data_IF_437442688642
#
_entry.id   IF_437442688642
#
_cell.length_a   1.000
_cell.length_b   1.000
_cell.length_c   1.000
_cell.angle_alpha   90.00
_cell.angle_beta   90.00
_cell.angle_gamma   90.00
#
_symmetry.space_group_name_H-M   'P 1'
#
loop_
_entity.id
_entity.type
_entity.pdbx_description
1 polymer ?
#
# COMPACT_ATOMS: atom_id res chain seq x y z
N UNK A 1 -19.43 -5.02 27.81
CA UNK A 1 -20.22 -3.57 27.16
C UNK A 1 -18.90 -3.04 26.52
N UNK A 2 -19.07 -1.70 25.39
CA UNK A 2 -18.58 -1.10 24.96
C UNK A 2 -18.93 0.25 25.11
N UNK A 3 -18.05 1.51 25.81
CA UNK A 3 -18.81 2.76 25.41
C UNK A 3 -17.49 3.39 25.25
N UNK A 4 -17.98 4.84 24.43
CA UNK A 4 -16.86 5.66 23.70
C UNK A 4 -17.18 6.50 23.24
N UNK A 5 -16.63 7.74 22.92
CA UNK A 5 -16.67 8.91 21.98
C UNK A 5 -15.43 9.34 21.55
N UNK A 6 -15.64 9.86 19.89
CA UNK A 6 -14.83 10.26 18.89
C UNK A 6 -14.97 11.77 19.06
N UNK A 7 -14.19 12.61 19.28
CA UNK A 7 -14.40 14.19 19.06
C UNK A 7 -13.67 14.59 17.84
N UNK A 8 -13.89 15.43 16.68
CA UNK A 8 -13.00 15.71 16.14
C UNK A 8 -13.90 17.34 15.99
N UNK A 9 -12.67 18.63 15.93
CA UNK A 9 -12.61 19.83 16.52
C UNK A 9 -11.75 20.17 15.10
N UNK A 10 -11.58 21.25 14.59
CA UNK A 10 -11.19 21.65 13.37
C UNK A 10 -11.59 23.34 13.53
N UNK A 11 -10.87 24.43 13.34
CA UNK A 11 -10.95 25.77 13.31
C UNK A 11 -10.25 26.43 12.05
N UNK A 12 -10.96 26.65 11.19
CA UNK A 12 -9.91 27.28 10.04
C UNK A 12 -10.11 28.85 9.65
N UNK A 13 -9.45 29.43 9.25
CA UNK A 13 -9.63 31.04 8.68
C UNK A 13 -8.82 31.19 7.63
N UNK A 14 -9.63 31.72 6.99
CA UNK A 14 -9.03 31.87 5.62
C UNK A 14 -9.13 33.91 4.94
N UNK A 15 -8.41 34.66 4.24
CA UNK A 15 -8.07 35.50 3.70
C UNK A 15 -7.71 35.40 2.31
N UNK A 16 -8.64 35.63 1.41
CA UNK A 16 -8.68 35.49 0.46
C UNK A 16 -8.44 36.97 -0.78
N UNK A 17 -7.66 37.13 -1.80
CA UNK A 17 -8.03 38.45 -2.57
C UNK A 17 -7.97 37.78 -3.94
N UNK A 18 -8.64 38.67 -4.51
CA UNK A 18 -8.62 38.19 -6.15
C UNK A 18 -9.17 39.77 -6.58
N UNK A 19 -8.06 40.18 -7.76
CA UNK A 19 -8.74 40.82 -8.42
C UNK A 19 -8.10 40.96 -10.20
N UNK A 20 -8.57 41.76 -10.68
CA UNK A 20 -8.34 41.79 -12.53
C UNK A 20 -7.64 43.20 -12.35
N UNK A 21 -6.66 42.99 -13.49
CA UNK A 21 -5.85 44.89 -13.54
C UNK A 21 -5.57 44.66 -14.89
N UNK A 22 -6.17 44.48 -15.84
CA UNK A 22 -6.27 44.61 -17.13
C UNK A 22 -6.44 43.70 -17.94
N UNK A 23 -5.28 43.12 -18.36
CA UNK A 23 -5.20 41.49 -18.98
C UNK A 23 -4.27 40.69 -17.57
N UNK A 24 -4.16 40.95 -16.52
CA UNK A 24 -3.61 40.30 -15.32
C UNK A 24 -4.86 40.33 -14.35
N UNK A 25 -4.77 38.42 -13.94
CA UNK A 25 -5.46 38.09 -12.64
C UNK A 25 -5.10 37.49 -12.03
N UNK A 26 -4.99 38.12 -10.52
CA UNK A 26 -4.07 37.78 -9.52
C UNK A 26 -5.11 37.44 -8.51
N UNK A 27 -5.25 35.91 -7.99
CA UNK A 27 -5.80 35.00 -6.79
C UNK A 27 -5.24 34.75 -5.84
N UNK A 28 -4.74 35.10 -4.71
CA UNK A 28 -4.19 35.06 -3.61
C UNK A 28 -4.90 34.74 -2.10
N UNK A 29 -4.63 33.52 -1.70
CA UNK A 29 -5.11 33.05 -0.53
C UNK A 29 -3.92 32.98 0.77
N UNK A 30 -4.22 33.29 1.60
CA UNK A 30 -3.76 32.68 2.88
C UNK A 30 -4.53 32.13 4.26
N UNK A 31 -4.26 30.96 4.66
CA UNK A 31 -5.11 30.82 5.76
C UNK A 31 -4.12 29.66 6.91
N UNK A 32 -4.98 29.71 8.00
CA UNK A 32 -4.76 29.11 9.15
C UNK A 32 -5.72 27.80 9.67
N UNK A 33 -4.99 26.57 9.85
CA UNK A 33 -6.06 25.54 10.11
C UNK A 33 -5.31 25.18 11.51
N UNK A 34 -6.51 24.81 12.26
CA UNK A 34 -5.75 23.80 13.17
C UNK A 34 -6.72 22.65 13.60
N UNK A 35 -6.76 21.66 13.81
CA UNK A 35 -7.23 20.42 14.11
C UNK A 35 -6.79 19.60 15.29
N UNK A 36 -7.99 19.03 15.82
CA UNK A 36 -7.78 18.10 17.33
C UNK A 36 -8.91 16.78 17.27
N UNK A 37 -8.47 15.59 16.91
CA UNK A 37 -8.70 14.58 17.65
C UNK A 37 -8.92 13.87 18.42
N UNK A 38 -9.66 13.14 19.53
CA UNK A 38 -9.82 12.63 20.60
C UNK A 38 -10.67 11.50 20.68
N UNK A 39 -10.11 10.25 20.72
CA UNK A 39 -10.97 9.42 21.25
C UNK A 39 -10.58 9.08 22.55
N UNK A 40 -11.62 8.04 23.05
CA UNK A 40 -11.74 8.26 24.09
C UNK A 40 -12.85 6.43 24.41
N UNK A 41 -12.48 5.47 24.75
CA UNK A 41 -13.15 3.98 25.24
C UNK A 41 -13.03 3.85 26.29
N UNK A 42 -14.36 2.95 26.81
CA UNK A 42 -13.89 1.99 28.10
C UNK A 42 -14.71 0.71 27.60
N UNK A 43 -14.14 -0.19 28.24
CA UNK A 43 -14.85 -1.74 27.98
C UNK A 43 -14.72 -2.51 29.43
N UNK A 44 -15.86 -2.84 29.68
CA UNK A 44 -16.13 -3.82 30.89
C UNK A 44 -16.99 -5.05 30.48
N UNK A 45 -16.43 -6.60 31.00
CA UNK A 45 -16.68 -7.77 30.73
C UNK A 45 -17.39 -7.98 32.13
N UNK A 46 -17.93 -8.78 32.08
CA UNK A 46 -18.47 -9.50 33.04
C UNK A 46 -18.40 -11.25 32.43
N UNK A 47 -18.51 -12.29 33.31
CA UNK A 47 -18.73 -13.57 32.76
C UNK A 47 -19.48 -14.25 33.60
N UNK A 48 -19.66 -16.01 34.22
CA UNK A 48 -20.40 -16.81 34.84
C UNK A 48 -21.45 -16.35 35.08
N UNK A 49 -22.51 -16.15 33.78
CA UNK A 49 -23.91 -16.55 33.50
C UNK A 49 -24.40 -17.99 33.75
N UNK A 50 -25.72 -17.95 34.45
CA UNK A 50 -26.49 -19.28 34.25
C UNK A 50 -26.34 -19.83 33.14
N UNK A 51 -26.39 -21.08 33.22
CA UNK A 51 -26.35 -21.93 32.21
C UNK A 51 -28.33 -22.30 31.50
N UNK A 52 -28.91 -21.50 32.08
CA UNK A 52 -30.36 -21.29 31.78
C UNK A 52 -30.49 -20.22 30.45
N UNK A 53 -31.05 -20.56 29.40
CA UNK A 53 -31.57 -19.52 27.79
C UNK A 53 -31.95 -17.96 28.41
N UNK A 54 -30.82 -17.12 28.52
CA UNK A 54 -31.09 -15.69 28.93
C UNK A 54 -31.10 -14.82 27.62
N UNK A 55 -31.79 -13.81 27.95
CA UNK A 55 -32.61 -13.08 26.97
C UNK A 55 -32.45 -11.89 26.78
N UNK A 56 -31.42 -11.65 27.82
CA UNK A 56 -30.69 -10.18 28.00
C UNK A 56 -28.80 -10.66 28.97
N UNK A 57 -28.11 -10.40 28.46
CA UNK A 57 -26.82 -10.10 28.94
C UNK A 57 -26.37 -8.85 29.50
N UNK A 58 -26.52 -8.50 30.73
CA UNK A 58 -26.27 -7.30 31.45
C UNK A 58 -25.03 -7.22 32.08
N UNK A 59 -23.99 -6.44 32.76
CA UNK A 59 -22.80 -6.78 32.96
C UNK A 59 -23.24 -7.16 34.77
N UNK A 60 -24.32 -6.48 35.19
CA UNK A 60 -24.52 -6.60 36.82
C UNK A 60 -25.34 -8.17 37.00
N UNK A 61 -25.01 -8.63 35.94
CA UNK A 61 -25.67 -10.15 35.86
C UNK A 61 -25.20 -11.38 35.89
N UNK A 62 -23.93 -11.10 35.86
CA UNK A 62 -22.64 -11.87 35.77
C UNK A 62 -22.42 -12.39 37.47
N UNK A 63 -21.63 -13.56 37.53
CA UNK A 63 -21.41 -13.79 38.73
C UNK A 63 -19.69 -13.37 39.33
N UNK A 64 -19.08 -13.39 38.26
CA UNK A 64 -17.59 -12.92 37.99
C UNK A 64 -17.08 -11.40 37.14
N UNK A 65 -16.80 -10.32 38.01
CA UNK A 65 -16.35 -9.56 37.37
C UNK A 65 -15.16 -9.93 36.07
N UNK A 66 -15.37 -9.21 35.11
CA UNK A 66 -14.36 -9.56 33.98
C UNK A 66 -12.97 -8.31 33.94
N UNK A 67 -12.14 -8.19 32.84
CA UNK A 67 -11.69 -7.24 32.97
C UNK A 67 -12.22 -5.64 32.32
N UNK A 68 -11.82 -4.83 32.52
CA UNK A 68 -11.96 -3.28 32.75
C UNK A 68 -10.70 -2.62 31.97
N UNK A 69 -11.35 -2.57 30.41
CA UNK A 69 -10.31 -1.70 29.87
C UNK A 69 -10.92 -0.49 29.30
N UNK A 70 -10.18 0.32 28.78
CA UNK A 70 -10.12 1.38 28.43
C UNK A 70 -8.94 2.10 27.65
N UNK A 71 -9.00 3.23 27.17
CA UNK A 71 -7.98 4.15 26.45
C UNK A 71 -8.21 5.36 26.03
N UNK A 72 -7.33 6.24 26.02
CA UNK A 72 -7.96 7.60 25.53
C UNK A 72 -6.60 7.88 24.44
N UNK A 73 -6.81 8.39 23.59
CA UNK A 73 -5.68 9.35 22.54
C UNK A 73 -6.25 10.47 21.95
N UNK A 74 -5.70 11.24 21.86
CA UNK A 74 -5.20 12.57 20.86
C UNK A 74 -4.20 12.69 20.49
N UNK A 75 -4.85 13.59 18.84
CA UNK A 75 -3.64 13.98 18.37
C UNK A 75 -4.31 15.83 17.72
N UNK A 76 -3.28 16.02 17.59
CA UNK A 76 -3.59 17.74 16.86
C UNK A 76 -3.05 18.21 15.70
N UNK A 77 -3.04 19.10 14.65
CA UNK A 77 -2.38 19.51 13.80
C UNK A 77 -2.56 20.62 13.72
N UNK A 78 -1.41 21.32 13.41
CA UNK A 78 -1.61 23.12 13.09
C UNK A 78 -1.20 23.44 11.94
N UNK A 79 -1.56 24.13 11.06
CA UNK A 79 -1.18 24.61 9.76
C UNK A 79 -1.25 25.83 9.24
N UNK A 80 -0.22 26.71 8.60
CA UNK A 80 -0.33 28.09 8.47
C UNK A 80 0.30 27.82 6.51
N UNK A 81 -0.55 28.08 5.85
CA UNK A 81 -0.70 27.74 3.96
C UNK A 81 -1.21 28.85 3.71
N UNK A 82 -0.74 29.21 2.16
CA UNK A 82 -1.14 30.13 1.08
C UNK A 82 -0.89 29.89 -0.32
N UNK A 83 -1.43 30.25 -0.98
CA UNK A 83 -1.28 29.85 -2.31
C UNK A 83 -1.94 31.19 -3.43
N UNK A 84 -1.03 31.27 -4.22
CA UNK A 84 -1.55 32.37 -5.40
C UNK A 84 -0.99 31.70 -6.70
N UNK A 85 -2.47 32.57 -7.85
CA UNK A 85 -2.51 31.92 -8.95
C UNK A 85 -2.52 33.41 -9.91
N UNK A 86 -1.68 33.50 -11.03
CA UNK A 86 -1.53 34.61 -11.69
C UNK A 86 -1.26 33.93 -13.11
N UNK A 87 -2.70 34.67 -13.91
CA UNK A 87 -2.72 34.54 -15.69
C UNK A 87 -2.22 35.54 -16.24
N UNK A 88 -1.54 35.70 -17.06
CA UNK A 88 -2.01 36.54 -18.35
C UNK A 88 -2.57 36.81 -19.50
N UNK A 89 -3.67 37.18 -19.72
CA UNK A 89 -4.35 37.08 -20.88
C UNK A 89 -4.80 35.58 -21.50
N UNK A 90 -4.98 34.76 -20.07
CA UNK A 90 -5.09 33.31 -20.28
C UNK A 90 -4.21 32.27 -21.07
N UNK A 91 -3.16 33.20 -20.96
CA UNK A 91 -1.72 32.34 -22.31
C UNK A 91 -0.93 32.18 -21.02
N UNK A 92 -0.45 32.61 -19.97
CA UNK A 92 0.53 32.33 -18.80
C UNK A 92 -0.18 32.13 -17.79
N UNK A 93 0.08 30.85 -17.28
CA UNK A 93 -0.63 30.66 -16.17
C UNK A 93 0.53 30.13 -15.10
N UNK A 94 0.64 30.73 -14.07
CA UNK A 94 1.47 30.35 -13.12
C UNK A 94 0.38 30.53 -11.59
N UNK A 95 0.93 29.05 -10.84
CA UNK A 95 0.58 28.72 -9.66
C UNK A 95 1.62 28.74 -8.12
N UNK A 96 1.82 29.13 -7.57
CA UNK A 96 2.49 28.81 -6.49
C UNK A 96 1.42 28.70 -4.97
N UNK A 97 2.30 27.13 -4.43
CA UNK A 97 1.45 27.19 -2.75
C UNK A 97 2.71 26.90 -2.06
N UNK A 98 2.06 27.27 -0.79
CA UNK A 98 3.37 26.85 0.20
C UNK A 98 2.33 26.74 1.96
N UNK A 99 2.63 25.62 2.62
CA UNK A 99 2.36 25.34 3.81
C UNK A 99 2.96 25.09 4.77
N UNK A 100 2.95 24.89 6.04
CA UNK A 100 3.93 24.91 7.11
C UNK A 100 2.86 24.38 8.25
N UNK A 101 2.95 22.61 8.45
CA UNK A 101 2.08 22.03 9.33
C UNK A 101 3.01 21.15 10.34
N UNK A 102 2.41 21.42 11.48
CA UNK A 102 2.94 20.93 13.11
C UNK A 102 2.38 19.77 13.22
N UNK A 103 2.44 18.53 13.53
CA UNK A 103 1.93 17.17 13.63
C UNK A 103 2.36 17.12 15.28
N UNK A 104 1.35 16.64 16.01
CA UNK A 104 1.12 16.35 17.75
C UNK A 104 2.36 14.84 17.19
N UNK A 105 2.02 14.40 16.92
CA UNK A 105 2.73 12.59 16.64
C UNK A 105 4.09 12.63 16.63
N UNK A 106 4.85 13.76 16.76
CA UNK A 106 5.94 13.42 15.91
C UNK A 106 6.49 14.67 17.27
N UNK A 107 7.70 13.93 17.51
CA UNK A 107 8.41 15.07 18.61
C UNK A 107 8.84 16.42 18.74
N UNK A 108 9.34 17.57 19.64
CA UNK A 108 9.57 19.19 19.44
C UNK A 108 10.22 19.04 18.18
N UNK A 109 11.23 18.65 18.09
CA UNK A 109 12.33 18.78 17.36
C UNK A 109 11.96 18.30 15.50
N UNK A 110 11.09 17.86 15.28
CA UNK A 110 10.01 17.11 14.26
C UNK A 110 8.98 17.69 13.70
N UNK A 111 8.42 17.92 15.02
CA UNK A 111 6.85 18.41 14.69
C UNK A 111 6.33 19.00 12.89
N UNK A 112 7.47 19.77 13.06
CA UNK A 112 6.99 21.33 11.65
C UNK A 112 8.29 20.35 10.64
N UNK A 113 7.11 20.27 9.21
CA UNK A 113 7.24 20.04 8.11
C UNK A 113 6.86 21.71 7.26
N UNK A 114 7.69 22.11 6.03
CA UNK A 114 7.06 22.63 5.39
C UNK A 114 7.04 22.03 3.50
N UNK A 115 5.67 22.67 3.00
CA UNK A 115 5.60 21.80 1.69
C UNK A 115 5.26 22.98 0.85
N UNK A 116 5.30 22.84 -0.41
CA UNK A 116 5.08 23.51 -1.19
C UNK A 116 5.47 23.30 -3.02
N UNK A 117 4.16 23.80 -3.55
CA UNK A 117 4.44 23.14 -5.07
C UNK A 117 4.50 24.50 -5.77
N UNK A 118 4.44 24.26 -7.16
CA UNK A 118 4.82 25.63 -8.62
C UNK A 118 4.40 24.97 -9.40
N UNK A 119 3.63 25.37 -10.13
CA UNK A 119 3.06 24.86 -11.71
C UNK A 119 3.00 26.26 -13.06
N UNK A 120 3.78 26.05 -13.91
CA UNK A 120 3.69 26.75 -15.28
C UNK A 120 2.79 26.07 -16.40
N UNK A 121 1.77 26.68 -16.76
CA UNK A 121 1.10 26.63 -17.88
C UNK A 121 1.39 27.46 -19.11
N UNK A 122 1.38 26.70 -19.85
CA UNK A 122 1.54 27.75 -21.90
C UNK A 122 0.12 27.60 -22.04
N UNK A 123 -0.99 27.96 -22.22
CA UNK A 123 -1.73 27.98 -23.87
C UNK A 123 -1.48 28.44 -25.12
N UNK A 124 -0.98 27.82 -26.06
CA UNK A 124 -0.17 28.34 -27.05
C UNK A 124 -1.76 28.49 -27.78
N UNK A 125 -2.53 28.06 -27.84
CA UNK A 125 -4.33 28.45 -28.79
C UNK A 125 -4.53 29.76 -28.07
N UNK A 126 -4.57 30.09 -27.29
CA UNK A 126 -4.31 31.52 -27.31
C UNK A 126 -3.69 32.75 -27.74
N UNK A 127 -2.42 32.48 -28.29
CA UNK A 127 -1.37 32.89 -29.33
C UNK A 127 -2.19 34.07 -30.64
N UNK A 128 -2.19 34.86 -30.81
CA UNK A 128 -2.24 35.32 -32.17
C UNK A 128 -1.68 34.63 -33.37
N UNK A 129 -0.88 33.89 -33.45
CA UNK A 129 0.12 33.49 -34.47
C UNK A 129 -0.32 32.19 -34.60
N UNK A 130 -1.30 31.57 -33.65
CA UNK A 130 -2.07 29.87 -33.40
C UNK A 130 -3.45 30.43 -33.86
N UNK A 131 -4.22 30.99 -33.31
CA UNK A 131 -5.69 31.46 -33.68
C UNK A 131 -5.99 31.49 -34.99
N UNK A 132 -5.25 31.97 -35.89
CA UNK A 132 -5.52 32.29 -37.15
C UNK A 132 -5.30 31.00 -38.13
N UNK A 133 -4.24 30.26 -37.62
CA UNK A 133 -3.60 29.19 -38.30
C UNK A 133 -4.20 27.83 -38.13
N UNK A 134 -4.61 27.17 -37.41
CA UNK A 134 -4.95 25.64 -37.13
C UNK A 134 -6.33 26.06 -36.56
N UNK A 135 -7.65 26.29 -37.15
CA UNK A 135 -8.85 26.72 -36.44
C UNK A 135 -9.35 25.43 -36.13
N UNK A 136 -9.24 23.65 -36.50
CA UNK A 136 -9.12 22.73 -35.92
C UNK A 136 -9.09 22.53 -34.46
N UNK A 137 -8.20 23.36 -33.80
CA UNK A 137 -7.41 22.97 -32.45
C UNK A 137 -8.35 23.91 -31.94
N UNK A 138 -9.02 23.59 -30.68
CA UNK A 138 -10.38 24.68 -29.91
C UNK A 138 -8.90 24.98 -28.66
N UNK A 139 -8.13 23.75 -28.08
CA UNK A 139 -7.44 24.19 -26.99
C UNK A 139 -6.32 23.71 -27.00
N UNK A 140 -4.71 24.20 -26.83
CA UNK A 140 -3.38 23.36 -26.64
C UNK A 140 -2.83 24.16 -25.51
N UNK A 141 -2.57 23.49 -24.92
CA UNK A 141 -2.11 23.71 -23.38
C UNK A 141 -0.97 22.80 -22.96
N UNK A 142 0.03 23.16 -22.34
CA UNK A 142 1.56 22.91 -21.82
C UNK A 142 1.54 23.25 -20.37
N UNK A 143 1.74 21.92 -19.79
CA UNK A 143 1.85 22.36 -18.41
C UNK A 143 3.11 21.45 -17.81
N UNK A 144 3.78 22.33 -16.98
CA UNK A 144 4.82 21.43 -15.88
C UNK A 144 4.44 21.92 -14.34
N UNK A 145 4.75 20.71 -13.54
CA UNK A 145 4.63 21.18 -12.07
C UNK A 145 5.25 20.51 -11.22
N UNK A 146 6.27 20.96 -10.21
CA UNK A 146 6.73 20.32 -9.28
C UNK A 146 6.17 20.68 -7.91
N UNK A 147 5.74 19.61 -7.29
CA UNK A 147 5.24 19.73 -5.50
C UNK A 147 5.96 19.27 -4.58
N UNK A 148 5.85 19.61 -3.49
CA UNK A 148 6.29 18.76 -1.92
C UNK A 148 4.96 18.80 -1.12
N UNK A 149 4.99 17.59 -0.70
CA UNK A 149 3.64 16.80 0.13
C UNK A 149 4.54 16.16 1.21
N UNK A 150 4.07 16.63 2.30
CA UNK A 150 4.12 15.95 3.90
C UNK A 150 2.83 14.71 3.42
N UNK A 151 3.46 13.96 4.24
CA UNK A 151 2.72 12.88 4.89
C UNK A 151 2.96 12.22 6.91
N UNK A 152 1.92 12.65 7.70
CA UNK A 152 2.12 12.26 8.86
C UNK A 152 1.17 10.83 9.55
N UNK A 153 0.96 10.24 8.34
CA UNK A 153 0.16 9.05 8.66
C UNK A 153 0.99 7.84 8.86
N UNK A 154 0.97 7.97 10.29
CA UNK A 154 1.56 6.22 11.26
C UNK A 154 0.43 5.33 11.36
N UNK A 155 1.31 4.06 11.03
CA UNK A 155 0.29 2.60 11.43
C UNK A 155 0.71 2.65 12.85
N UNK A 156 0.02 1.70 13.26
CA UNK A 156 0.24 1.12 15.14
C UNK A 156 -0.67 1.24 15.93
N UNK A 157 -0.74 1.32 17.08
CA UNK A 157 -1.55 2.05 17.96
C UNK A 157 -2.00 2.94 18.25
N UNK A 158 -3.44 3.40 18.47
CA UNK A 158 -3.53 4.47 18.60
C UNK A 158 -3.35 5.51 17.44
N UNK A 159 -3.50 4.64 16.25
CA UNK A 159 -2.93 5.64 15.15
C UNK A 159 -1.24 6.12 14.78
N UNK A 160 -0.54 5.72 15.67
CA UNK A 160 0.84 6.09 15.68
C UNK A 160 1.46 6.87 16.79
N UNK A 161 0.42 7.57 17.30
CA UNK A 161 0.42 9.19 18.09
C UNK A 161 1.24 9.01 19.20
N UNK A 162 1.95 8.38 19.62
CA UNK A 162 2.66 8.39 20.52
C UNK A 162 3.76 6.95 20.51
N UNK A 163 4.23 6.41 19.34
CA UNK A 163 5.20 6.14 18.83
C UNK A 163 6.53 6.89 19.05
N UNK A 164 7.21 8.23 19.14
CA UNK A 164 7.41 8.66 19.69
C UNK A 164 8.25 8.40 21.05
N UNK A 165 7.08 8.22 22.03
CA UNK A 165 7.40 8.18 23.29
C UNK A 165 7.55 7.21 24.23
N UNK A 166 8.52 6.86 24.80
CA UNK A 166 8.44 5.88 25.27
C UNK A 166 7.60 5.45 26.79
N UNK A 167 7.01 3.92 26.68
CA UNK A 167 5.75 3.49 27.70
C UNK A 167 6.18 2.67 28.61
N UNK A 168 5.59 2.91 29.50
CA UNK A 168 5.95 1.90 30.83
C UNK A 168 4.95 1.32 30.86
N UNK A 169 5.07 -0.21 30.74
CA UNK A 169 4.43 -1.30 30.75
C UNK A 169 3.30 -0.83 32.88
N UNK A 170 2.28 -0.91 33.21
CA UNK A 170 2.04 -1.02 34.15
C UNK A 170 1.36 -2.73 34.88
N UNK A 171 1.39 -3.27 36.06
CA UNK A 171 1.02 -4.38 36.03
C UNK A 171 1.79 -5.57 35.83
N UNK A 172 2.69 -5.62 35.21
CA UNK A 172 3.40 -7.06 34.64
C UNK A 172 3.84 -7.42 35.95
N UNK A 173 3.46 -8.98 35.69
CA UNK A 173 4.05 -9.98 36.68
C UNK A 173 5.51 -10.05 36.85
N UNK A 174 5.67 -9.69 38.25
CA UNK A 174 7.42 -10.08 38.79
C UNK A 174 7.00 -11.77 39.83
N UNK A 175 8.07 -12.45 39.39
CA UNK A 175 8.25 -13.65 40.86
C UNK A 175 9.50 -13.06 41.46
N UNK A 176 9.09 -12.78 42.45
CA UNK A 176 9.43 -11.80 43.76
C UNK A 176 10.75 -13.64 44.10
N UNK A 177 11.77 -13.32 44.83
CA UNK A 177 12.81 -14.98 45.25
C UNK A 177 12.09 -15.68 46.07
N UNK A 178 11.31 -15.38 46.65
CA UNK A 178 9.84 -16.26 47.53
C UNK A 178 9.13 -16.95 46.81
N UNK A 179 8.71 -17.14 45.43
CA UNK A 179 8.03 -17.59 44.37
C UNK A 179 6.44 -16.88 44.65
N UNK A 180 6.68 -15.58 45.31
CA UNK A 180 5.60 -15.05 45.21
C UNK A 180 5.48 -13.81 43.86
N UNK A 181 4.50 -14.11 42.72
CA UNK A 181 4.32 -12.58 41.96
C UNK A 181 3.30 -11.72 42.64
N UNK A 182 4.58 -10.58 42.28
CA UNK A 182 4.19 -9.07 42.44
C UNK A 182 4.16 -8.27 40.99
N UNK A 183 3.12 -7.23 41.43
CA UNK A 183 2.62 -6.39 40.03
C UNK A 183 4.15 -5.41 40.57
N UNK A 184 4.89 -4.95 39.25
CA UNK A 184 5.71 -3.94 38.81
C UNK A 184 5.93 -3.55 37.46
N UNK A 185 6.35 -2.70 37.17
CA UNK A 185 6.11 -1.88 35.90
C UNK A 185 7.51 -1.69 35.02
N UNK A 186 7.57 -2.11 33.67
CA UNK A 186 8.71 -2.17 32.89
C UNK A 186 8.44 -1.71 31.41
N UNK A 187 9.08 -1.04 30.73
CA UNK A 187 9.46 -1.23 29.29
C UNK A 187 9.71 -2.56 28.32
N UNK A 188 8.27 -2.92 27.87
CA UNK A 188 8.56 -4.09 26.97
C UNK A 188 8.15 -3.50 25.14
N UNK A 189 8.29 -2.48 25.20
CA UNK A 189 7.83 -1.75 23.51
C UNK A 189 9.42 -0.47 23.84
N UNK A 190 10.20 -1.04 22.26
CA UNK A 190 10.67 0.21 21.88
C UNK A 190 9.92 1.48 21.64
N UNK A 191 10.46 2.40 22.21
CA UNK A 191 9.67 3.94 20.96
C UNK A 191 10.86 4.49 20.17
N UNK A 192 10.23 5.03 19.00
CA UNK A 192 10.67 5.58 18.02
C UNK A 192 11.00 7.19 17.56
N UNK A 193 11.88 7.61 18.44
CA UNK A 193 12.05 9.06 18.70
C UNK A 193 12.80 9.92 17.34
N UNK A 194 12.90 9.62 16.83
CA UNK A 194 13.39 9.80 15.19
C UNK A 194 12.62 9.86 14.46
N UNK A 195 10.97 9.70 14.64
CA UNK A 195 10.17 9.77 13.42
C UNK A 195 10.29 11.41 13.05
N UNK A 196 9.76 11.45 11.83
CA UNK A 196 9.53 12.77 11.10
C UNK A 196 8.86 12.82 9.86
N UNK A 197 8.29 13.57 9.30
CA UNK A 197 7.55 13.55 8.15
C UNK A 197 8.01 13.15 6.96
N UNK A 198 7.02 11.78 6.58
CA UNK A 198 7.42 11.58 4.99
C UNK A 198 6.98 12.34 4.06
N UNK A 199 7.94 12.57 2.96
CA UNK A 199 8.30 14.25 2.06
C UNK A 199 7.81 13.12 0.34
N UNK A 200 6.81 13.56 0.21
CA UNK A 200 6.88 13.17 -1.44
C UNK A 200 6.80 14.31 -2.66
N UNK A 201 7.78 14.04 -3.32
CA UNK A 201 8.35 15.01 -4.06
C UNK A 201 7.64 14.46 -5.80
N UNK A 202 6.90 15.49 -6.25
CA UNK A 202 6.04 15.18 -7.33
C UNK A 202 6.59 15.85 -8.59
N UNK A 203 7.16 15.50 -9.82
CA UNK A 203 7.36 16.17 -11.07
C UNK A 203 5.70 15.70 -12.17
N UNK A 204 5.54 16.73 -12.66
CA UNK A 204 4.93 15.97 -13.80
C UNK A 204 4.61 16.94 -15.52
N UNK A 205 4.84 16.70 -16.17
CA UNK A 205 4.69 17.44 -17.52
C UNK A 205 3.38 16.88 -18.09
N UNK A 206 3.06 17.81 -18.63
CA UNK A 206 1.29 17.51 -19.18
C UNK A 206 1.46 17.95 -20.41
N UNK A 207 0.51 17.69 -21.67
CA UNK A 207 -0.11 18.43 -22.31
C UNK A 207 -1.57 18.14 -22.10
N UNK A 208 -2.79 19.21 -22.29
CA UNK A 208 -3.52 19.06 -22.87
C UNK A 208 -4.18 20.12 -24.47
N UNK A 209 -4.91 19.12 -24.99
CA UNK A 209 -5.61 19.03 -26.40
C UNK A 209 -7.12 18.96 -26.40
N UNK A 210 -7.50 20.14 -27.11
CA UNK A 210 -8.78 20.30 -27.72
C UNK A 210 -9.07 20.12 -29.28
N UNK A 211 -10.00 19.28 -29.58
CA UNK A 211 -10.09 19.42 -31.13
C UNK A 211 -11.95 19.29 -31.61
N UNK A 212 -11.99 19.34 -32.89
CA UNK A 212 -13.66 19.66 -33.28
C UNK A 212 -14.48 19.99 -32.77
N UNK A 213 -13.88 21.59 -32.14
CA UNK A 213 -15.00 22.47 -31.65
C UNK A 213 -14.93 21.11 -29.71
N UNK A 214 -13.99 21.03 -29.34
CA UNK A 214 -14.18 20.30 -27.82
C UNK A 214 -14.63 19.49 -28.32
N UNK A 215 -15.22 18.47 -29.13
CA UNK A 215 -15.73 17.11 -29.51
C UNK A 215 -14.71 16.13 -28.73
N UNK A 216 -13.40 16.24 -29.20
CA UNK A 216 -12.01 15.50 -28.71
C UNK A 216 -11.14 15.95 -27.62
N UNK A 217 -10.86 15.75 -26.70
CA UNK A 217 -10.41 15.86 -25.79
C UNK A 217 -9.23 14.80 -25.31
N UNK A 218 -7.60 15.36 -25.19
CA UNK A 218 -6.81 14.58 -24.94
C UNK A 218 -5.87 15.43 -23.65
N UNK A 219 -5.69 14.69 -22.48
CA UNK A 219 -4.39 15.31 -21.37
C UNK A 219 -3.80 13.57 -21.61
N UNK A 220 -2.41 13.90 -21.52
CA UNK A 220 -1.13 13.58 -21.49
C UNK A 220 -0.25 13.97 -20.42
N UNK A 221 -0.09 12.98 -19.56
CA UNK A 221 1.02 13.22 -18.77
C UNK A 221 2.21 13.02 -18.26
N UNK A 222 3.47 12.89 -18.03
CA UNK A 222 4.38 12.25 -17.50
C UNK A 222 4.82 12.44 -16.14
N UNK A 223 4.94 11.69 -14.98
CA UNK A 223 4.59 11.55 -13.39
C UNK A 223 5.97 11.13 -13.23
N UNK A 224 6.83 11.85 -11.99
CA UNK A 224 7.85 11.32 -10.96
C UNK A 224 7.57 11.91 -9.39
N UNK A 225 7.39 11.06 -9.05
CA UNK A 225 6.57 10.60 -7.97
C UNK A 225 7.71 10.37 -6.73
N UNK A 226 8.20 10.84 -6.32
CA UNK A 226 9.78 10.13 -5.36
C UNK A 226 9.11 10.48 -3.43
N UNK A 227 8.42 9.17 -3.21
CA UNK A 227 8.47 9.25 -2.07
C UNK A 227 9.68 9.23 -0.72
N UNK A 228 10.01 10.15 -0.20
CA UNK A 228 11.69 10.29 0.79
C UNK A 228 11.24 9.88 2.08
N UNK A 229 11.94 9.08 3.16
CA UNK A 229 11.90 9.54 4.51
C UNK A 229 10.56 8.17 4.47
N UNK A 230 10.36 6.98 4.13
CA UNK A 230 9.10 6.19 3.85
C UNK A 230 9.01 5.56 5.13
N UNK A 231 8.07 6.46 5.87
CA UNK A 231 7.45 5.63 7.43
C UNK A 231 6.80 4.06 7.20
N UNK A 232 7.52 3.33 8.19
CA UNK A 232 7.88 2.24 8.02
C UNK A 232 7.93 1.16 9.40
N UNK A 233 7.04 0.30 9.45
CA UNK A 233 7.55 -0.95 10.76
C UNK A 233 8.45 -1.50 10.29
N UNK A 234 9.54 -1.70 11.32
CA UNK A 234 11.10 -2.50 11.67
C UNK A 234 11.18 -3.30 12.89
N UNK A 235 10.91 -4.64 12.51
CA UNK A 235 11.26 -5.68 13.09
C UNK A 235 12.71 -5.36 13.81
N UNK A 236 12.91 -5.03 14.85
CA UNK A 236 14.30 -5.03 15.70
C UNK A 236 14.51 -6.64 16.34
N UNK A 237 15.36 -7.38 17.01
CA UNK A 237 16.06 -8.02 17.76
C UNK A 237 15.34 -8.05 18.72
N UNK A 238 14.69 -8.92 19.65
CA UNK A 238 14.09 -9.21 20.87
C UNK A 238 15.36 -8.91 21.79
N UNK A 239 16.37 -9.07 21.82
CA UNK A 239 17.39 -8.63 23.25
C UNK A 239 17.70 -6.88 22.86
N UNK A 240 17.42 -6.81 22.11
CA UNK A 240 17.05 -5.26 22.73
C UNK A 240 16.19 -4.72 23.28
N UNK A 241 15.57 -5.66 23.96
CA UNK A 241 14.42 -5.38 24.82
C UNK A 241 12.98 -5.56 24.44
N UNK A 242 12.69 -5.34 23.32
CA UNK A 242 11.54 -5.22 22.33
C UNK A 242 10.94 -6.44 22.34
N UNK A 243 9.75 -6.67 23.17
CA UNK A 243 9.36 -7.51 23.48
C UNK A 243 8.00 -7.76 22.81
N UNK A 244 7.30 -6.43 22.44
CA UNK A 244 6.08 -6.53 21.78
C UNK A 244 5.94 -5.25 20.58
N UNK A 245 5.38 -5.47 19.29
CA UNK A 245 5.51 -4.85 18.06
C UNK A 245 6.47 -4.22 17.77
N UNK A 246 6.49 -3.60 16.74
CA UNK A 246 7.40 -3.35 15.53
C UNK A 246 7.65 -1.97 16.08
N UNK A 247 8.96 -1.78 15.93
CA UNK A 247 9.68 -0.08 15.89
C UNK A 247 9.05 0.52 14.70
N UNK A 248 8.90 2.12 14.27
CA UNK A 248 8.65 2.58 13.29
C UNK A 248 10.02 3.44 13.29
N UNK A 249 10.00 3.81 11.66
CA UNK A 249 11.74 4.87 11.15
C UNK A 249 10.82 5.15 9.74
N UNK A 250 11.55 6.39 9.37
CA UNK A 250 11.71 6.52 8.19
C UNK A 250 12.90 6.07 7.21
N UNK A 251 12.11 5.04 6.81
CA UNK A 251 12.38 3.83 6.39
C UNK A 251 13.09 3.50 5.07
N UNK A 252 13.51 4.51 3.89
CA UNK A 252 13.67 4.49 2.98
C UNK A 252 13.12 6.37 1.69
N UNK A 253 13.73 5.89 0.68
CA UNK A 253 12.82 6.24 -0.40
C UNK A 253 12.84 5.02 -1.42
N UNK A 254 11.43 6.08 -2.25
CA UNK A 254 10.32 5.10 -3.22
C UNK A 254 9.71 5.94 -4.62
N UNK A 255 10.09 5.32 -5.20
CA UNK A 255 10.16 6.25 -7.00
C UNK A 255 8.99 5.59 -7.36
N UNK A 256 7.77 6.30 -7.72
CA UNK A 256 6.86 6.12 -8.79
C UNK A 256 7.45 7.07 -9.98
N UNK A 257 6.67 6.24 -10.95
CA UNK A 257 6.61 6.86 -12.42
C UNK A 257 5.76 6.25 -13.33
N UNK A 258 5.88 7.14 -14.45
CA UNK A 258 4.81 6.77 -15.48
C UNK A 258 4.29 7.79 -16.37
N UNK A 259 3.24 7.04 -17.46
CA UNK A 259 2.48 8.18 -17.79
C UNK A 259 0.97 8.37 -17.97
N UNK A 260 0.49 9.10 -17.74
CA UNK A 260 -1.27 9.55 -17.65
C UNK A 260 -1.64 9.50 -18.86
N UNK A 261 -3.14 8.98 -19.52
CA UNK A 261 -3.72 9.55 -20.37
C UNK A 261 -5.03 9.52 -20.34
N UNK A 262 -6.04 10.27 -20.77
CA UNK A 262 -7.17 11.06 -20.98
C UNK A 262 -7.65 11.60 -22.10
N UNK A 263 -8.33 10.45 -22.87
CA UNK A 263 -8.77 10.59 -23.77
C UNK A 263 -10.95 10.57 -24.06
N UNK A 264 -11.14 11.67 -24.10
CA UNK A 264 -12.58 11.89 -24.47
C UNK A 264 -13.01 12.42 -25.63
N UNK A 265 -14.18 11.99 -26.01
CA UNK A 265 -14.82 12.19 -26.97
C UNK A 265 -16.48 12.25 -27.07
N UNK A 266 -17.08 13.24 -26.98
CA UNK A 266 -18.51 13.71 -26.84
C UNK A 266 -18.96 14.21 -28.19
N UNK A 267 -20.39 13.86 -28.36
CA UNK A 267 -21.20 14.50 -29.48
C UNK A 267 -22.15 14.25 -29.66
N UNK A 268 -23.09 14.91 -30.26
CA UNK A 268 -24.51 15.51 -30.44
C UNK A 268 -25.28 15.40 -31.41
N UNK A 269 -25.88 14.65 -32.32
CA UNK A 269 -26.32 14.36 -33.42
C UNK A 269 -28.16 13.98 -33.50
N UNK A 270 -28.33 15.40 -33.30
CA UNK A 270 -30.27 15.25 -32.86
C UNK A 270 -30.71 15.24 -32.01
N UNK A 271 -31.06 14.38 -31.20
CA UNK A 271 -31.94 13.81 -30.38
C UNK A 271 -30.67 13.03 -29.53
N UNK A 272 -30.04 12.27 -30.32
CA UNK A 272 -28.72 11.10 -29.60
C UNK A 272 -27.56 12.14 -29.06
N UNK A 273 -27.08 11.84 -27.69
CA UNK A 273 -25.98 12.18 -27.22
C UNK A 273 -25.26 10.96 -27.02
N UNK A 274 -23.78 11.00 -27.48
CA UNK A 274 -23.16 9.85 -27.23
C UNK A 274 -21.99 10.07 -26.83
N UNK A 275 -20.82 9.57 -26.15
CA UNK A 275 -19.62 10.07 -25.76
C UNK A 275 -18.75 8.48 -25.05
N UNK A 276 -17.27 8.81 -24.96
CA UNK A 276 -16.51 7.50 -24.90
C UNK A 276 -15.22 8.16 -24.07
N UNK A 277 -15.14 8.08 -22.84
CA UNK A 277 -13.95 8.45 -21.36
C UNK A 277 -12.87 7.24 -21.89
N UNK A 278 -11.88 7.86 -21.93
CA UNK A 278 -10.84 6.38 -21.75
C UNK A 278 -9.71 6.95 -21.15
N UNK A 279 -9.40 6.57 -20.45
CA UNK A 279 -8.23 6.58 -19.14
C UNK A 279 -7.25 5.62 -19.28
N UNK A 280 -5.84 5.76 -19.23
CA UNK A 280 -4.75 5.28 -19.13
C UNK A 280 -3.71 5.53 -17.97
N UNK A 281 -3.02 4.55 -16.97
CA UNK A 281 -2.31 4.89 -16.18
C UNK A 281 -1.07 3.40 -16.05
N UNK A 282 -0.37 3.97 -16.45
CA UNK A 282 1.19 3.27 -16.51
C UNK A 282 1.73 3.07 -15.05
N UNK A 283 2.42 2.12 -14.05
CA UNK A 283 3.03 2.33 -13.18
C UNK A 283 4.58 1.53 -12.82
N UNK A 284 5.65 2.09 -12.93
CA UNK A 284 6.89 2.02 -12.28
C UNK A 284 7.26 2.43 -10.81
N UNK A 285 7.13 0.94 -10.37
CA UNK A 285 7.64 1.26 -8.64
C UNK A 285 9.23 0.88 -8.50
N UNK A 286 9.61 1.38 -7.50
CA UNK A 286 11.06 0.91 -7.61
C UNK A 286 11.36 1.46 -5.94
N UNK A 287 12.32 0.68 -4.97
CA UNK A 287 13.03 1.43 -4.12
C UNK A 287 14.26 1.45 -4.47
N UNK A 288 14.59 3.08 -3.90
CA UNK A 288 15.60 4.10 -4.35
C UNK A 288 17.10 4.38 -3.12
N UNK A 289 16.17 4.19 -2.07
CA UNK A 289 17.29 4.22 -1.09
C UNK A 289 16.52 3.34 -0.17
N UNK A 290 17.58 2.82 0.86
CA UNK A 290 17.20 2.06 2.11
C UNK A 290 18.42 2.57 3.45
N UNK A 291 18.19 2.62 4.75
CA UNK A 291 18.72 3.24 5.87
C UNK A 291 19.93 2.61 5.91
N UNK A 292 19.82 0.98 5.56
CA UNK A 292 21.11 0.70 5.77
C UNK A 292 21.50 -0.44 4.82
N UNK A 293 22.39 -0.78 3.94
CA UNK A 293 22.95 -1.14 2.81
C UNK A 293 22.33 -2.73 3.35
N UNK A 294 21.61 -3.48 2.46
CA UNK A 294 21.15 -4.87 2.43
C UNK A 294 19.94 -4.83 3.40
N UNK A 295 19.82 -3.96 4.05
CA UNK A 295 18.15 -4.10 4.95
C UNK A 295 17.23 -3.91 3.73
N UNK A 296 16.18 -5.44 4.37
CA UNK A 296 14.61 -5.43 3.24
C UNK A 296 13.68 -5.68 4.15
N UNK A 297 12.55 -5.61 3.19
CA UNK A 297 11.11 -5.37 4.48
C UNK A 297 10.33 -6.38 3.86
N UNK A 298 10.03 -7.39 5.09
CA UNK A 298 9.44 -8.63 4.63
C UNK A 298 7.91 -8.18 4.56
N UNK A 299 7.12 -8.95 3.90
CA UNK A 299 5.60 -8.79 4.17
C UNK A 299 4.61 -10.14 3.23
N UNK A 300 3.34 -9.83 3.70
CA UNK A 300 2.59 -10.69 2.86
C UNK A 300 2.79 -11.83 3.54
N UNK A 301 2.81 -12.34 4.74
CA UNK A 301 3.00 -13.29 5.40
C UNK A 301 4.25 -14.22 5.33
N UNK A 302 5.47 -13.57 4.74
CA UNK A 302 6.99 -13.83 4.56
C UNK A 302 6.98 -14.10 2.86
N UNK A 303 6.10 -13.75 2.13
CA UNK A 303 5.73 -13.86 0.56
C UNK A 303 6.63 -13.02 -0.15
N UNK A 304 6.74 -11.66 0.24
CA UNK A 304 6.86 -10.48 -0.18
C UNK A 304 8.45 -9.79 0.52
N UNK A 305 9.02 -9.81 -0.14
CA UNK A 305 10.53 -8.76 0.21
C UNK A 305 10.34 -7.27 -0.92
N UNK A 306 10.43 -6.43 -0.23
CA UNK A 306 11.15 -4.79 -0.28
C UNK A 306 12.51 -4.95 -0.03
N UNK A 307 13.43 -4.69 -1.22
CA UNK A 307 15.09 -4.39 -0.86
C UNK A 307 15.56 -3.24 -1.73
N UNK A 308 16.58 -2.48 -1.61
CA UNK A 308 17.11 -1.61 -2.77
C UNK A 308 17.19 -1.65 -3.95
N UNK A 309 16.35 -1.22 -4.90
CA UNK A 309 16.25 -1.62 -6.18
C UNK A 309 15.33 -2.25 -6.93
N UNK A 310 14.12 -3.15 -6.14
CA UNK A 310 13.30 -3.61 -6.36
C UNK A 310 11.75 -2.93 -6.55
N UNK A 311 10.78 -3.10 -6.99
CA UNK A 311 9.17 -2.74 -6.30
C UNK A 311 8.88 -2.77 -5.17
N UNK A 312 8.36 -2.38 -4.24
CA UNK A 312 7.75 -2.22 -2.72
C UNK A 312 6.79 -3.85 -2.91
N UNK A 313 7.20 -4.64 -1.70
CA UNK A 313 6.23 -5.58 -1.54
C UNK A 313 6.11 -6.87 -2.82
N UNK A 314 7.54 -7.34 -3.80
CA UNK A 314 7.63 -8.28 -5.17
C UNK A 314 7.60 -9.67 -3.81
N UNK A 315 7.28 -10.29 -4.88
CA UNK A 315 7.02 -11.90 -4.37
C UNK A 315 9.05 -12.40 -4.37
N UNK A 316 9.22 -12.65 -3.45
CA UNK A 316 10.02 -13.57 -3.36
C UNK A 316 10.34 -14.92 -2.82
N UNK A 317 9.77 -15.60 -3.71
CA UNK A 317 9.84 -17.64 -3.97
C UNK A 317 10.86 -18.29 -4.24
N UNK A 318 10.75 -19.19 -3.89
CA UNK A 318 11.41 -20.44 -4.79
C UNK A 318 11.01 -21.09 -5.66
N UNK A 319 11.46 -20.93 -7.02
CA UNK A 319 10.21 -20.98 -8.25
C UNK A 319 10.26 -22.60 -8.49
N UNK A 320 8.66 -22.67 -8.63
CA UNK A 320 8.34 -23.98 -9.37
C UNK A 320 8.88 -24.48 -10.62
N UNK A 321 9.55 -25.61 -10.36
CA UNK A 321 10.03 -26.11 -12.10
C UNK A 321 9.33 -27.28 -12.02
N UNK A 322 7.79 -27.57 -11.82
CA UNK A 322 6.96 -28.75 -12.55
C UNK A 322 7.21 -29.99 -10.93
N UNK A 323 7.03 -31.30 -11.79
CA UNK A 323 6.61 -32.29 -11.03
C UNK A 323 7.38 -33.23 -11.28
N UNK A 324 7.99 -33.94 -10.31
CA UNK A 324 8.99 -35.53 -10.83
C UNK A 324 8.36 -36.46 -11.58
N UNK A 325 8.44 -36.99 -12.64
CA UNK A 325 7.45 -38.35 -13.21
C UNK A 325 8.19 -39.48 -13.10
N UNK A 326 9.56 -39.35 -12.62
CA UNK A 326 10.28 -40.60 -12.41
C UNK A 326 11.38 -40.51 -11.21
N UNK A 327 11.96 -41.43 -10.39
CA UNK A 327 12.77 -41.63 -9.82
C UNK A 327 14.19 -41.38 -10.74
N UNK A 328 14.34 -41.25 -11.89
CA UNK A 328 15.26 -41.34 -12.93
C UNK A 328 15.04 -39.87 -13.31
N UNK A 329 14.38 -39.53 -13.21
CA UNK A 329 14.19 -37.46 -13.36
C UNK A 329 14.75 -36.98 -12.13
N UNK A 330 14.25 -37.64 -10.67
CA UNK A 330 15.33 -36.92 -9.48
C UNK A 330 16.54 -37.35 -9.90
N UNK A 331 17.31 -38.34 -10.14
CA UNK A 331 18.93 -38.80 -9.73
C UNK A 331 19.41 -38.39 -11.25
N UNK A 332 18.99 -37.74 -12.08
CA UNK A 332 19.60 -36.82 -13.55
C UNK A 332 19.13 -35.58 -12.90
N UNK A 333 18.36 -35.01 -11.57
CA UNK A 333 18.08 -33.62 -11.42
C UNK A 333 19.48 -33.33 -10.52
N UNK A 334 20.48 -32.55 -11.40
CA UNK A 334 22.10 -32.32 -11.07
C UNK A 334 22.55 -30.81 -10.86
N UNK A 335 23.22 -30.27 -9.88
CA UNK A 335 23.79 -29.22 -10.07
C UNK A 335 25.08 -29.24 -11.44
N UNK A 336 25.37 -28.11 -11.55
CA UNK A 336 26.92 -28.12 -12.30
C UNK A 336 27.89 -28.88 -11.56
N UNK A 337 28.12 -29.08 -10.46
CA UNK A 337 29.02 -30.12 -9.68
C UNK A 337 28.71 -31.57 -9.81
N UNK A 338 27.66 -32.04 -10.49
CA UNK A 338 27.01 -33.35 -10.43
C UNK A 338 26.28 -33.64 -8.80
N UNK A 339 26.09 -32.97 -8.17
CA UNK A 339 25.43 -33.09 -7.02
C UNK A 339 23.84 -33.31 -7.20
N UNK A 340 23.16 -34.08 -6.61
CA UNK A 340 21.14 -34.28 -7.39
C UNK A 340 21.13 -33.12 -5.53
N UNK A 341 19.87 -32.73 -6.27
CA UNK A 341 19.70 -30.94 -5.47
C UNK A 341 18.32 -31.51 -4.58
N UNK A 342 17.66 -32.26 -5.01
CA UNK A 342 16.75 -32.70 -4.25
C UNK A 342 16.57 -34.35 -4.01
N UNK A 343 17.63 -35.29 -3.58
CA UNK A 343 17.77 -36.52 -3.62
C UNK A 343 16.46 -36.99 -3.20
N UNK A 344 16.35 -36.67 -1.94
CA UNK A 344 14.79 -37.32 -1.24
C UNK A 344 13.50 -37.63 -1.82
N UNK A 345 13.65 -36.89 -2.89
CA UNK A 345 12.35 -36.50 -4.40
C UNK A 345 11.81 -37.74 -4.81
N UNK A 346 11.04 -37.93 -4.84
CA UNK A 346 9.90 -38.91 -6.01
C UNK A 346 9.35 -38.71 -6.90
N UNK A 347 8.91 -39.53 -7.09
CA UNK A 347 7.46 -39.01 -8.44
C UNK A 347 6.49 -38.53 -8.03
N UNK A 348 6.32 -37.90 -8.74
CA UNK A 348 4.52 -37.23 -8.18
C UNK A 348 5.03 -36.23 -6.96
N UNK A 349 6.82 -35.97 -6.62
CA UNK A 349 7.01 -34.68 -5.70
C UNK A 349 7.41 -33.53 -6.16
N UNK A 350 7.16 -32.41 -5.89
CA UNK A 350 7.58 -31.21 -6.66
C UNK A 350 9.25 -30.89 -6.77
N UNK A 351 9.59 -30.32 -8.07
CA UNK A 351 10.85 -30.03 -8.28
C UNK A 351 10.82 -28.33 -8.51
N UNK A 352 12.03 -27.73 -7.62
CA UNK A 352 12.44 -26.80 -7.35
C UNK A 352 13.69 -26.16 -7.93
N UNK A 353 14.03 -24.65 -8.88
CA UNK A 353 14.91 -24.20 -9.44
C UNK A 353 15.88 -24.45 -8.16
N UNK A 354 16.94 -24.83 -8.03
CA UNK A 354 18.35 -24.50 -7.44
C UNK A 354 18.94 -23.21 -8.12
N UNK A 355 18.47 -21.90 -7.47
CA UNK A 355 18.91 -20.70 -7.90
C UNK A 355 20.57 -20.09 -7.81
N UNK A 356 20.89 -20.87 -6.40
CA UNK A 356 22.36 -20.42 -6.36
C UNK A 356 22.93 -21.29 -6.61
N UNK A 357 23.00 -22.69 -7.16
CA UNK A 357 23.84 -23.47 -7.82
C UNK A 357 24.57 -24.38 -6.78
N UNK A 358 24.33 -24.41 -5.83
CA UNK A 358 24.82 -24.94 -4.60
C UNK A 358 24.03 -26.98 -4.17
N UNK A 359 23.54 -27.23 -4.94
CA UNK A 359 22.89 -28.45 -4.91
C UNK A 359 21.73 -28.43 -3.70
N UNK A 360 21.21 -27.44 -3.30
CA UNK A 360 20.39 -27.75 -2.07
C UNK A 360 18.99 -27.07 -2.74
N UNK A 361 18.40 -27.37 -2.40
CA UNK A 361 16.54 -26.56 -2.23
C UNK A 361 16.55 -25.52 -0.97
N UNK A 362 16.74 -24.08 -0.67
CA UNK A 362 16.05 -23.13 0.67
C UNK A 362 16.04 -22.17 0.49
N UNK A 363 16.08 -21.55 1.65
CA UNK A 363 15.89 -19.97 1.54
C UNK A 363 16.72 -19.01 0.90
N UNK A 364 18.11 -19.91 0.91
CA UNK A 364 18.70 -19.13 -0.85
C UNK A 364 18.13 -18.69 -2.14
N UNK A 365 17.63 -20.13 -2.58
CA UNK A 365 16.90 -20.08 -3.78
C UNK A 365 15.89 -19.11 -3.78
N UNK A 366 15.69 -18.41 -3.14
CA UNK A 366 13.96 -17.22 -3.51
C UNK A 366 15.10 -16.27 -4.44
N UNK A 367 14.29 -16.17 -5.06
CA UNK A 367 13.88 -14.97 -6.78
C UNK A 367 12.86 -14.27 -6.38
N UNK A 368 12.78 -13.16 -7.03
CA UNK A 368 12.03 -12.36 -7.47
C UNK A 368 11.21 -13.04 -8.14
N UNK A 369 10.03 -13.00 -8.28
CA UNK A 369 9.01 -13.91 -9.08
C UNK A 369 7.63 -12.78 -9.39
N UNK A 370 7.88 -11.74 -9.56
CA UNK A 370 7.10 -10.86 -9.97
C UNK A 370 6.33 -9.75 -9.04
N UNK A 371 5.40 -8.87 -9.05
CA UNK A 371 4.54 -7.99 -8.28
C UNK A 371 3.55 -8.00 -8.02
N UNK A 372 2.76 -7.79 -7.09
CA UNK A 372 1.57 -7.03 -6.64
C UNK A 372 0.76 -5.79 -7.71
N UNK A 373 1.98 -4.47 -8.06
CA UNK A 373 1.84 -3.76 -8.22
C UNK A 373 1.63 -3.65 -9.73
N UNK A 374 -0.21 -3.30 -10.29
CA UNK A 374 -0.10 -3.33 -11.69
C UNK A 374 1.13 -2.56 -12.35
N UNK A 375 1.48 -2.74 -14.11
CA UNK A 375 2.10 -2.06 -14.53
C UNK A 375 1.03 -0.95 -15.18
N UNK A 376 -0.15 -1.47 -15.60
CA UNK A 376 -1.13 -0.57 -16.57
C UNK A 376 -2.55 -0.74 -15.87
N UNK A 377 -2.66 0.66 -15.53
CA UNK A 377 -4.59 0.33 -15.43
C UNK A 377 -5.40 1.27 -16.44
N UNK A 378 -6.51 1.10 -16.57
CA UNK A 378 -7.44 1.12 -17.69
C UNK A 378 -8.96 1.41 -17.45
N UNK A 379 -9.49 2.68 -17.63
CA UNK A 379 -10.55 2.90 -17.28
C UNK A 379 -11.35 3.20 -18.95
N UNK A 380 -12.57 2.45 -18.94
CA UNK A 380 -13.61 2.89 -20.50
C UNK A 380 -14.73 3.57 -19.90
N UNK A 381 -15.36 4.39 -19.99
CA UNK A 381 -16.93 5.21 -19.34
C UNK A 381 -17.24 5.30 -21.11
N UNK A 382 -18.69 4.76 -21.09
CA UNK A 382 -19.10 5.00 -22.13
C UNK A 382 -20.86 5.57 -22.17
N UNK A 383 -20.91 6.45 -22.66
CA UNK A 383 -22.18 6.95 -22.29
C UNK A 383 -23.07 7.55 -23.90
N UNK A 384 -24.56 6.88 -23.50
CA UNK A 384 -25.48 7.51 -24.79
C UNK A 384 -26.89 7.78 -24.39
N UNK A 385 -27.22 8.45 -24.68
CA UNK A 385 -28.56 9.35 -24.63
C UNK A 385 -29.63 9.59 -25.30
N UNK A 386 -30.94 9.36 -25.58
CA UNK A 386 -31.86 9.22 -26.62
C UNK A 386 -33.31 9.39 -26.26
N UNK A 387 -33.65 10.78 -26.50
CA UNK A 387 -35.44 10.87 -26.03
C UNK A 387 -35.72 10.57 -24.42
N UNK A 388 -35.06 11.20 -23.74
CA UNK A 388 -35.17 10.62 -22.07
C UNK A 388 -34.89 9.52 -21.77
N UNK A 389 -34.22 8.61 -22.49
CA UNK A 389 -33.04 7.36 -22.15
C UNK A 389 -31.74 7.76 -22.08
N UNK A 390 -31.35 7.00 -20.92
CA UNK A 390 -29.64 7.15 -21.14
C UNK A 390 -29.39 5.43 -20.83
N UNK A 391 -27.77 5.26 -21.26
CA UNK A 391 -26.99 4.55 -21.31
C UNK A 391 -25.78 4.95 -20.56
N UNK A 392 -25.33 4.21 -19.66
CA UNK A 392 -23.83 3.96 -18.74
C UNK A 392 -23.47 2.99 -18.65
N UNK A 393 -21.92 2.26 -19.72
CA UNK A 393 -21.50 1.59 -19.34
C UNK A 393 -19.77 1.69 -18.62
N UNK A 394 -19.56 1.53 -17.50
CA UNK A 394 -18.28 1.35 -17.33
C UNK A 394 -17.22 0.45 -17.00
N UNK A 395 -16.16 0.29 -17.61
CA UNK A 395 -15.38 -1.26 -17.70
C UNK A 395 -13.92 -0.36 -17.11
N UNK A 396 -13.57 -1.61 -16.43
CA UNK A 396 -12.14 -1.01 -15.86
C UNK A 396 -11.42 -2.27 -15.94
N UNK A 397 -9.66 -1.92 -16.22
CA UNK A 397 -9.13 -3.35 -16.27
C UNK A 397 -7.36 -2.72 -16.04
N UNK A 398 -6.81 -3.66 -14.92
CA UNK A 398 -5.40 -4.01 -14.21
C UNK A 398 -4.92 -4.99 -15.00
N UNK A 399 -3.71 -4.96 -15.07
CA UNK A 399 -2.50 -6.04 -16.23
C UNK A 399 -0.88 -5.88 -15.65
N UNK A 400 -0.56 -6.41 -15.90
CA UNK A 400 1.19 -6.37 -15.36
C UNK A 400 1.37 -6.87 -14.15
N UNK A 401 0.36 -7.51 -13.13
CA UNK A 401 0.49 -7.77 -11.47
C UNK A 401 0.35 -9.62 -11.60
N UNK A 402 0.82 -9.55 -11.09
CA UNK A 402 0.74 -11.20 -10.06
C UNK A 402 -0.28 -11.05 -8.86
N UNK A 403 -0.71 -12.56 -8.39
CA UNK A 403 -1.54 -12.50 -7.50
C UNK A 403 -1.15 -13.88 -6.69
N UNK A 404 -0.79 -13.68 -5.15
CA UNK A 404 -0.20 -14.92 -4.75
C UNK A 404 -1.96 -15.26 -4.72
N UNK A 405 -2.05 -16.61 -5.00
CA UNK A 405 -3.50 -16.67 -3.97
C UNK A 405 -3.67 -18.14 -3.30
N UNK A 406 -3.82 -17.35 -1.90
CA UNK A 406 -4.49 -18.26 -0.83
C UNK A 406 -5.35 -19.23 -0.60
N UNK A 407 -6.26 -18.18 -1.71
CA UNK A 407 -7.49 -18.87 -0.95
C UNK A 407 -7.17 -20.23 -2.23
N UNK A 408 -6.87 -20.88 -3.19
CA UNK A 408 -6.00 -21.49 -4.09
C UNK A 408 -4.77 -22.95 -2.89
N UNK A 409 -4.33 -21.83 -2.16
CA UNK A 409 -3.09 -22.17 -1.21
C UNK A 409 -3.97 -23.18 0.36
N UNK A 410 -5.11 -23.02 0.03
CA UNK A 410 -5.75 -23.21 1.43
C UNK A 410 -6.78 -24.35 0.94
N UNK A 411 -7.50 -24.64 -0.26
CA UNK A 411 -8.45 -25.47 -0.61
C UNK A 411 -7.79 -26.45 -1.63
N UNK A 412 -6.19 -26.39 -2.04
CA UNK A 412 -5.72 -27.16 -2.52
C UNK A 412 -4.73 -28.24 -1.32
N UNK A 413 -4.42 -27.73 -0.31
CA UNK A 413 -3.33 -28.14 0.60
C UNK A 413 -3.98 -29.57 0.93
N UNK A 414 -3.26 -30.05 1.24
CA UNK A 414 -3.41 -31.87 1.60
C UNK A 414 -3.00 -31.83 3.14
N UNK A 415 -2.95 -30.61 3.65
CA UNK A 415 -2.42 -30.08 4.80
C UNK A 415 -3.28 -30.32 6.28
N UNK A 416 -3.46 -31.54 6.56
CA UNK A 416 -4.59 -32.06 7.68
C UNK A 416 -5.66 -32.22 7.42
N UNK A 417 -6.59 -32.94 7.95
CA UNK A 417 -8.34 -33.26 8.11
C UNK A 417 -8.66 -32.22 7.44
N UNK A 418 -8.59 -31.43 6.60
CA UNK A 418 -9.98 -30.28 6.13
C UNK A 418 -10.08 -31.10 4.57
N UNK A 419 -11.53 -30.19 4.08
CA UNK A 419 -12.31 -30.14 2.84
C UNK A 419 -10.80 -29.89 2.24
N UNK A 420 -10.88 -30.48 0.81
CA UNK A 420 -10.30 -29.84 -0.40
C UNK A 420 -11.58 -29.72 -1.44
N UNK A 421 -11.33 -29.06 -2.67
CA UNK A 421 -11.46 -28.73 -3.64
C UNK A 421 -11.61 -30.30 -4.58
N UNK A 422 -12.93 -30.65 -4.89
CA UNK A 422 -13.35 -31.95 -5.78
C UNK A 422 -12.73 -32.01 -6.88
N UNK A 423 -12.22 -31.63 -7.43
CA UNK A 423 -11.66 -31.04 -9.26
C UNK A 423 -10.41 -31.33 -8.65
N UNK A 424 -10.04 -31.24 -7.80
CA UNK A 424 -8.17 -31.34 -8.12
C UNK A 424 -7.65 -32.65 -8.30
N UNK A 425 -7.01 -33.16 -8.94
CA UNK A 425 -6.95 -34.09 -9.49
C UNK A 425 -4.84 -34.82 -8.89
N UNK A 426 -4.37 -34.99 -8.01
CA UNK A 426 -3.22 -35.30 -7.58
C UNK A 426 -2.34 -36.11 -8.58
N UNK A 427 -0.98 -36.07 -8.39
CA UNK A 427 -0.44 -37.08 -8.74
C UNK A 427 -0.71 -38.28 -8.75
N UNK A 428 -0.45 -39.44 -9.46
CA UNK A 428 -0.64 -40.84 -8.84
C UNK A 428 0.21 -41.37 -10.54
N UNK A 429 0.46 -42.65 -10.26
CA UNK A 429 1.59 -43.38 -11.24
C UNK A 429 0.14 -43.57 -12.46
N UNK A 430 -0.86 -43.78 -12.26
CA UNK A 430 -2.35 -43.86 -12.95
C UNK A 430 -2.44 -42.51 -13.56
N UNK A 431 -2.53 -41.42 -12.87
CA UNK A 431 -2.61 -39.80 -13.54
C UNK A 431 -1.37 -39.09 -13.11
N UNK A 432 -0.70 -39.12 -14.15
CA UNK A 432 0.37 -38.06 -13.91
C UNK A 432 0.09 -36.70 -14.14
N UNK A 433 0.56 -35.61 -13.32
CA UNK A 433 0.06 -34.57 -12.98
C UNK A 433 1.53 -33.46 -13.43
N UNK A 434 1.28 -32.77 -14.14
CA UNK A 434 2.46 -31.69 -13.63
C UNK A 434 2.23 -30.40 -13.42
N UNK A 435 1.21 -29.95 -12.65
CA UNK A 435 0.93 -29.23 -11.64
C UNK A 435 0.21 -29.22 -10.10
N UNK A 436 -0.01 -30.38 -9.94
CA UNK A 436 -0.55 -30.61 -8.97
C UNK A 436 0.22 -32.10 -7.92
N UNK A 437 0.83 -32.02 -7.17
CA UNK A 437 1.71 -33.30 -6.45
C UNK A 437 1.11 -34.00 -5.50
N UNK A 438 1.51 -35.25 -6.09
CA UNK A 438 1.26 -35.87 -4.95
C UNK A 438 0.69 -36.03 -3.62
N UNK A 439 -0.22 -36.55 -2.92
CA UNK A 439 -0.71 -36.06 -1.38
C UNK A 439 0.44 -37.50 -0.98
N UNK A 440 0.95 -36.61 0.53
CA UNK A 440 2.13 -37.10 1.11
C UNK A 440 1.52 -37.06 3.06
N UNK A 441 1.26 -38.19 3.29
CA UNK A 441 1.15 -38.04 5.11
C UNK A 441 2.51 -37.34 5.62
N UNK A 442 2.04 -35.98 5.76
CA UNK A 442 2.97 -35.26 6.96
C UNK A 442 3.52 -35.76 8.22
N UNK A 443 4.51 -35.69 8.49
CA UNK A 443 4.92 -35.93 9.93
C UNK A 443 6.08 -37.11 10.23
N UNK A 444 6.45 -37.60 8.85
CA UNK A 444 7.24 -38.88 9.22
C UNK A 444 9.00 -38.18 9.25
N UNK A 445 9.55 -39.37 9.71
CA UNK A 445 11.31 -38.84 10.41
C UNK A 445 11.64 -39.53 8.87
N UNK A 446 13.08 -38.83 8.97
CA UNK A 446 14.09 -39.01 7.24
C UNK A 446 13.13 -38.59 5.92
N UNK A 447 13.41 -39.21 5.09
CA UNK A 447 13.04 -38.60 3.49
C UNK A 447 11.62 -38.57 3.25
N UNK A 448 10.96 -38.95 3.64
CA UNK A 448 9.40 -39.13 3.56
C UNK A 448 8.90 -37.76 3.89
N UNK A 449 9.59 -37.14 5.32
CA UNK A 449 9.87 -35.97 6.27
C UNK A 449 9.76 -34.64 4.70
N UNK A 450 11.52 -34.70 4.54
CA UNK A 450 11.94 -33.79 3.64
C UNK A 450 11.05 -33.43 2.73
N UNK A 451 11.16 -34.81 1.73
CA UNK A 451 9.66 -34.87 0.39
C UNK A 451 8.33 -33.99 0.79
N UNK A 452 7.56 -33.89 1.99
CA UNK A 452 6.71 -33.72 2.42
C UNK A 452 6.42 -32.17 2.65
N UNK A 453 7.84 -31.94 3.42
CA UNK A 453 8.25 -30.33 3.31
C UNK A 453 8.53 -29.56 1.79
N UNK A 454 8.72 -30.66 1.21
CA UNK A 454 9.14 -30.20 -1.02
C UNK A 454 7.95 -29.91 -1.25
N UNK A 455 6.35 -30.36 -1.14
CA UNK A 455 5.30 -30.87 -1.42
C UNK A 455 4.41 -29.16 -0.94
N UNK A 456 4.92 -28.72 0.24
CA UNK A 456 4.20 -28.16 1.38
C UNK A 456 4.61 -26.35 0.96
N UNK A 457 5.82 -26.30 0.56
CA UNK A 457 6.14 -24.82 -0.26
C UNK A 457 5.54 -24.26 -1.02
#
# INVERSE_FOLDING_TARGET
EYLGYDVFLMAENTLNFNKAIGNHHINALLGYSEQRYRQHNVNAQTQGFTATPQYYFELSAGATTGVVGGGTFENSKRSFFGQATYDYKNRYLLSVSGRRDGSSKFLPADRWGNFGAASLGYRISEEEFFKNTVPAINNLKLRASYGLNGNDGLLGPYGGNYLPTPFVNQNVNYVSGTGTIVNGSTQVTLSSPGLQWEERYTKDAGLDLALLNSRLTLSADYYIAETRKALAPVQVPTYLGNFAGDVFQNAGNIENRGFELALGYHDTKGAFTYGADFTLTTLQNKITAVPTQGQTFGGGEGVTRSQLGTSLGEFYLIQFDGIFQSKDEVNAYRNATGTVIQPYASAGDVRYVDANGDGKIDNADRVFAGKALPNLLMGLNLNAAYKGFDLSIFLNSVSGNKIYNQAKLALESYNGPGNYERDVQPWSTTNPSTTVPRPLQGGGLGDLGLAAASNAM
#
